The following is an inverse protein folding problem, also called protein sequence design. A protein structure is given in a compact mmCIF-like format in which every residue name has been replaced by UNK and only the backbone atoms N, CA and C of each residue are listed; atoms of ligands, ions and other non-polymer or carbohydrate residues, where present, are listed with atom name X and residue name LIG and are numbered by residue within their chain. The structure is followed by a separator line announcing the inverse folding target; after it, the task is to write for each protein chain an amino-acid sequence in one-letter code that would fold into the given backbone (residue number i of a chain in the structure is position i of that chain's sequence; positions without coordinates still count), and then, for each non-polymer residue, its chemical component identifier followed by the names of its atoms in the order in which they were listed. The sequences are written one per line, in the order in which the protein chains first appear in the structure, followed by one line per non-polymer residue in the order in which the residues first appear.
data_IF_131486034155
#
_entry.id   IF_131486034155
#
_cell.length_a   1.000
_cell.length_b   1.000
_cell.length_c   1.000
_cell.angle_alpha   90.00
_cell.angle_beta   90.00
_cell.angle_gamma   90.00
#
_symmetry.space_group_name_H-M   'P 1'
#
loop_
_entity.id
_entity.type
_entity.pdbx_description
1 polymer ?
#
# COMPACT_ATOMS: atom_id res chain seq x y z
N UNK A 1 -17.35 -7.85 0.57
CA UNK A 1 -17.69 -8.07 2.17
C UNK A 1 -17.51 -6.66 2.20
N UNK A 2 -18.85 -6.00 2.21
CA UNK A 2 -18.48 -4.24 3.31
C UNK A 2 -17.40 -4.08 4.59
N UNK A 3 -16.63 -3.34 4.24
CA UNK A 3 -15.90 -2.96 5.45
C UNK A 3 -16.66 -2.61 6.48
N UNK A 4 -16.36 -2.70 7.64
CA UNK A 4 -17.23 -2.71 9.14
C UNK A 4 -17.16 -1.14 9.02
N UNK A 5 -18.52 -0.66 9.26
CA UNK A 5 -18.78 0.61 9.29
C UNK A 5 -18.47 1.24 10.51
N UNK A 6 -17.22 2.07 11.31
CA UNK A 6 -17.34 2.14 12.68
C UNK A 6 -18.35 3.20 12.95
N UNK A 7 -19.59 3.27 13.32
CA UNK A 7 -20.35 4.21 13.90
C UNK A 7 -19.92 4.57 15.30
N UNK A 8 -19.03 5.73 15.42
CA UNK A 8 -18.94 6.34 16.64
C UNK A 8 -20.30 7.40 17.26
N UNK A 9 -20.71 6.85 18.11
CA UNK A 9 -21.62 7.51 19.16
C UNK A 9 -21.68 7.21 20.42
N UNK A 10 -20.87 8.46 20.98
CA UNK A 10 -20.26 9.29 22.06
C UNK A 10 -19.90 8.30 23.22
N UNK A 11 -18.84 7.69 22.71
CA UNK A 11 -17.58 7.11 23.19
C UNK A 11 -17.93 5.26 23.00
N UNK A 12 -18.62 4.54 22.42
CA UNK A 12 -18.60 3.60 21.96
C UNK A 12 -18.53 3.19 20.55
N UNK A 13 -17.99 2.33 20.02
CA UNK A 13 -17.83 1.89 18.50
C UNK A 13 -18.43 0.47 18.99
N UNK A 14 -19.44 0.71 17.60
CA UNK A 14 -20.00 -0.53 17.78
C UNK A 14 -19.89 -1.07 16.47
N UNK A 15 -19.22 -2.64 16.92
CA UNK A 15 -19.22 -3.29 15.64
C UNK A 15 -20.08 -4.38 15.71
N UNK A 16 -21.26 -4.52 14.48
CA UNK A 16 -22.38 -5.31 14.04
C UNK A 16 -21.38 -6.86 14.43
N UNK A 17 -21.81 -7.80 15.37
CA UNK A 17 -21.74 -9.16 15.73
C UNK A 17 -22.23 -9.33 16.40
N UNK A 18 -22.26 -11.20 16.33
CA UNK A 18 -22.99 -11.91 17.53
C UNK A 18 -22.73 -12.75 18.47
N UNK A 19 -21.21 -12.53 18.15
CA UNK A 19 -20.22 -13.43 19.25
C UNK A 19 -19.48 -12.09 19.75
N UNK A 20 -19.36 -12.27 21.47
CA UNK A 20 -18.50 -11.10 22.17
C UNK A 20 -17.39 -11.71 22.60
N UNK A 21 -16.30 -11.22 22.72
CA UNK A 21 -15.26 -11.78 23.35
C UNK A 21 -14.04 -10.91 23.77
N UNK A 22 -13.22 -11.06 25.07
CA UNK A 22 -12.88 -9.60 25.96
C UNK A 22 -11.68 -10.75 26.12
N UNK A 23 -10.94 -9.25 26.21
CA UNK A 23 -9.40 -9.79 25.79
C UNK A 23 -8.78 -9.08 26.97
N UNK A 24 -8.20 -9.58 28.10
CA UNK A 24 -7.35 -8.74 29.41
C UNK A 24 -5.96 -7.98 28.89
N UNK A 25 -5.70 -7.13 29.39
CA UNK A 25 -4.45 -6.71 29.33
C UNK A 25 -4.48 -5.63 28.24
N UNK A 26 -3.12 -5.28 27.70
CA UNK A 26 -2.82 -3.98 26.57
C UNK A 26 -3.01 -5.00 25.50
N UNK A 27 -3.39 -4.21 24.31
CA UNK A 27 -3.76 -4.59 23.09
C UNK A 27 -3.34 -3.36 21.72
N UNK A 28 -2.53 -3.46 21.15
CA UNK A 28 -2.36 -2.50 20.00
C UNK A 28 -3.54 -2.61 18.68
N UNK A 29 -4.58 -1.79 18.65
CA UNK A 29 -4.99 -1.50 17.22
C UNK A 29 -4.45 -1.38 15.98
N UNK A 30 -3.82 -2.23 15.53
CA UNK A 30 -3.60 -2.16 14.00
C UNK A 30 -4.33 -1.76 12.62
N UNK A 31 -5.72 -3.14 13.16
CA UNK A 31 -6.18 -3.39 12.08
C UNK A 31 -5.83 -3.84 10.82
N UNK A 32 -6.92 -3.44 9.79
CA UNK A 32 -5.84 -4.85 8.29
C UNK A 32 -7.00 -3.99 6.62
N UNK A 33 -6.48 -4.46 5.66
CA UNK A 33 -7.37 -3.83 4.67
C UNK A 33 -6.14 -5.21 3.52
N UNK A 34 -7.32 -5.08 2.25
CA UNK A 34 -7.01 -6.10 1.69
C UNK A 34 -6.22 -5.98 0.56
N UNK A 35 -6.10 -4.79 0.48
CA UNK A 35 -5.33 -4.03 -0.48
C UNK A 35 -3.88 -3.40 -0.28
N UNK A 36 -3.17 -4.20 -0.84
CA UNK A 36 -1.81 -3.33 -0.11
C UNK A 36 -1.08 -2.39 0.21
N UNK A 37 -1.51 -1.98 -1.02
CA UNK A 37 -1.14 0.17 -0.46
C UNK A 37 -2.07 0.49 0.77
N UNK A 38 -3.22 0.52 0.38
CA UNK A 38 -3.69 0.47 1.94
C UNK A 38 -3.26 0.60 3.16
N UNK A 39 -2.80 -1.07 2.83
CA UNK A 39 -2.22 -1.97 4.30
C UNK A 39 -0.80 -0.69 4.65
N UNK A 40 -0.06 -1.05 3.22
CA UNK A 40 0.74 0.15 3.88
C UNK A 40 1.29 1.35 4.63
N UNK A 41 0.35 1.74 3.49
CA UNK A 41 -0.03 3.81 4.09
C UNK A 41 -0.71 4.12 5.42
N UNK A 42 -2.00 3.22 5.76
CA UNK A 42 -2.98 3.43 6.56
C UNK A 42 -3.32 2.70 7.83
N UNK A 43 -2.13 1.37 7.51
CA UNK A 43 -2.48 0.74 8.79
C UNK A 43 -0.91 0.06 9.11
N UNK A 44 0.03 -0.31 8.66
CA UNK A 44 1.28 -1.19 8.55
C UNK A 44 2.15 0.44 9.20
N UNK A 45 2.09 1.29 8.36
CA UNK A 45 2.95 2.80 8.58
C UNK A 45 2.66 3.21 9.85
N UNK A 46 1.99 3.18 10.62
CA UNK A 46 1.00 3.36 12.02
C UNK A 46 2.23 2.92 13.02
N UNK A 47 2.61 1.63 12.94
CA UNK A 47 4.00 1.05 13.50
C UNK A 47 4.77 2.10 13.71
N UNK A 48 5.47 3.08 12.75
CA UNK A 48 5.88 4.22 13.30
C UNK A 48 6.17 4.73 14.87
N UNK A 49 4.47 5.33 15.21
CA UNK A 49 3.99 5.79 16.06
C UNK A 49 4.74 4.84 17.76
N UNK A 50 4.76 3.62 17.12
CA UNK A 50 4.63 2.54 18.20
C UNK A 50 6.12 2.37 18.54
N UNK A 51 7.10 2.13 16.92
CA UNK A 51 8.94 1.66 17.15
C UNK A 51 9.18 2.62 18.29
N UNK A 52 8.95 3.72 18.52
CA UNK A 52 9.69 5.03 19.13
C UNK A 52 9.27 4.41 20.92
N UNK A 53 8.62 3.42 21.15
CA UNK A 53 7.36 3.38 22.72
C UNK A 53 8.07 1.82 22.67
N UNK A 54 9.19 1.89 23.80
CA UNK A 54 9.66 0.43 24.22
C UNK A 54 8.53 -0.04 24.55
N UNK A 55 7.61 0.48 25.54
CA UNK A 55 6.47 0.05 26.38
C UNK A 55 5.51 -1.09 25.33
N UNK A 56 5.28 -0.31 24.04
CA UNK A 56 4.46 -0.62 23.50
C UNK A 56 4.87 -1.76 22.07
N UNK A 57 6.22 -1.83 22.27
CA UNK A 57 6.89 -3.10 20.84
C UNK A 57 6.58 -4.22 21.39
N UNK A 58 6.35 -4.93 22.35
CA UNK A 58 5.93 -6.16 23.17
C UNK A 58 4.61 -6.62 23.28
N UNK A 59 3.61 -5.51 23.25
CA UNK A 59 1.86 -5.41 23.27
C UNK A 59 1.24 -6.20 21.84
N UNK A 60 0.76 -7.27 21.97
CA UNK A 60 0.17 -7.72 21.00
C UNK A 60 -0.76 -6.78 19.76
N UNK A 61 -0.55 -6.96 18.41
CA UNK A 61 -0.92 -6.30 17.55
C UNK A 61 -2.79 -7.04 17.21
N UNK A 62 -3.72 -6.02 17.25
CA UNK A 62 -4.75 -6.59 17.03
C UNK A 62 -5.20 -6.23 15.16
N UNK A 63 -5.59 -7.03 14.17
CA UNK A 63 -5.72 -7.48 13.05
C UNK A 63 -7.20 -7.90 12.88
N UNK A 64 -7.50 -7.69 11.67
CA UNK A 64 -8.25 -8.22 11.09
C UNK A 64 -7.91 -9.69 10.38
N UNK A 65 -8.79 -10.77 10.62
CA UNK A 65 -8.73 -12.63 10.45
C UNK A 65 -8.04 -12.59 8.91
N UNK A 66 -8.39 -12.11 8.14
CA UNK A 66 -7.75 -12.33 6.90
C UNK A 66 -6.59 -11.25 6.63
N UNK A 67 -5.72 -11.45 7.87
CA UNK A 67 -4.22 -11.12 7.17
C UNK A 67 -3.63 -12.09 7.02
N UNK A 68 -2.59 -11.91 6.28
CA UNK A 68 -1.97 -13.48 5.60
C UNK A 68 -0.87 -12.30 4.36
N UNK A 69 0.00 -13.52 3.85
CA UNK A 69 0.98 -13.16 3.16
C UNK A 69 1.85 -11.84 3.24
N UNK A 70 2.07 -11.50 2.69
CA UNK A 70 3.08 -10.45 2.57
C UNK A 70 2.71 -9.14 3.36
N UNK A 71 1.39 -9.14 3.86
CA UNK A 71 0.56 -8.41 5.34
C UNK A 71 1.44 -8.72 6.13
N UNK A 72 0.94 -10.32 6.80
CA UNK A 72 1.75 -10.69 7.58
C UNK A 72 3.41 -10.86 7.54
N UNK A 73 3.93 -10.65 6.72
CA UNK A 73 5.47 -10.69 6.71
C UNK A 73 5.82 -9.39 6.98
N UNK A 74 5.23 -8.27 6.73
CA UNK A 74 5.46 -6.98 7.30
C UNK A 74 5.46 -7.05 8.45
N UNK A 75 4.50 -8.14 9.29
CA UNK A 75 4.76 -7.39 11.02
C UNK A 75 5.72 -8.34 11.13
N UNK A 76 6.06 -9.46 10.93
CA UNK A 76 7.43 -10.94 11.21
C UNK A 76 8.02 -9.73 10.73
N UNK A 77 8.93 -9.25 10.13
CA UNK A 77 10.10 -8.15 10.09
C UNK A 77 10.29 -7.38 11.00
N UNK A 78 9.46 -6.99 11.53
CA UNK A 78 8.72 -6.03 12.65
C UNK A 78 9.18 -6.87 14.27
N UNK A 79 9.38 -7.82 14.02
CA UNK A 79 9.22 -8.56 14.82
C UNK A 79 8.31 -9.35 15.91
N UNK A 80 7.06 -9.03 15.21
CA UNK A 80 5.55 -9.72 15.90
C UNK A 80 6.00 -11.10 15.29
N UNK A 81 5.68 -12.33 16.54
CA UNK A 81 5.47 -13.89 16.27
C UNK A 81 3.87 -13.90 15.96
N UNK A 82 3.25 -15.12 15.24
CA UNK A 82 2.26 -15.42 15.84
C UNK A 82 1.51 -15.40 17.28
N UNK A 83 1.90 -15.33 18.12
CA UNK A 83 1.50 -15.44 19.65
C UNK A 83 1.00 -13.71 19.85
N UNK A 84 1.64 -12.53 18.74
CA UNK A 84 1.46 -11.50 19.40
C UNK A 84 1.12 -10.61 18.02
N UNK A 85 0.04 -11.42 17.48
CA UNK A 85 -1.38 -11.29 16.69
C UNK A 85 -2.58 -11.44 17.11
N UNK A 86 -3.70 -10.75 17.25
CA UNK A 86 -4.60 -11.17 17.53
C UNK A 86 -5.20 -10.91 16.81
N UNK A 87 -5.67 -11.87 15.83
CA UNK A 87 -7.47 -11.94 15.04
C UNK A 87 -8.55 -11.83 15.46
N UNK A 88 -9.11 -10.86 14.91
CA UNK A 88 -10.75 -10.17 15.03
C UNK A 88 -11.50 -10.76 14.08
N UNK A 89 -12.06 -12.03 13.69
CA UNK A 89 -12.92 -12.56 12.93
C UNK A 89 -13.72 -11.52 12.51
N UNK A 90 -14.36 -11.30 11.33
CA UNK A 90 -15.60 -10.86 10.62
C UNK A 90 -16.73 -11.29 11.20
N UNK A 91 -17.46 -10.16 11.93
CA UNK A 91 -18.75 -10.14 12.29
C UNK A 91 -18.40 -10.53 14.24
N UNK A 92 -17.43 -10.58 14.61
CA UNK A 92 -17.08 -10.77 16.23
C UNK A 92 -16.94 -9.33 16.68
N UNK A 93 -17.91 -9.41 17.96
CA UNK A 93 -17.39 -8.25 19.05
C UNK A 93 -16.16 -8.73 19.75
N UNK A 94 -15.00 -7.62 19.72
CA UNK A 94 -14.01 -7.73 20.29
C UNK A 94 -13.84 -6.40 21.61
N UNK A 95 -14.11 -6.73 23.13
CA UNK A 95 -13.68 -5.86 23.55
C UNK A 95 -12.64 -6.21 24.49
N UNK A 96 -11.40 -5.15 24.60
CA UNK A 96 -10.29 -4.95 25.43
C UNK A 96 -10.47 -3.96 26.41
N UNK A 97 -10.06 -4.25 27.34
CA UNK A 97 -9.33 -3.57 28.77
C UNK A 97 -8.68 -2.36 28.56
N UNK A 98 -7.48 -2.87 27.28
CA UNK A 98 -6.34 -1.49 27.40
C UNK A 98 -6.34 -1.58 26.34
N UNK A 99 -7.09 -0.53 25.09
CA UNK A 99 -6.63 -0.29 23.59
C UNK A 99 -5.59 0.44 23.49
N UNK A 100 -4.71 0.33 23.12
CA UNK A 100 -4.09 1.39 22.10
C UNK A 100 -4.17 1.73 20.93
N UNK A 101 -4.57 3.05 20.46
CA UNK A 101 -4.74 2.88 18.74
C UNK A 101 -3.99 4.20 18.18
N UNK A 102 -2.78 4.12 17.75
CA UNK A 102 -2.13 4.93 17.19
C UNK A 102 -3.11 5.42 15.95
N UNK A 103 -2.63 6.52 16.22
CA UNK A 103 -2.93 7.88 15.06
C UNK A 103 -2.80 7.43 13.82
N UNK A 104 -3.08 7.76 12.31
CA UNK A 104 -2.60 7.48 11.06
C UNK A 104 -1.73 8.97 10.78
N UNK A 105 -0.68 8.38 10.18
CA UNK A 105 0.00 9.48 9.74
C UNK A 105 0.71 9.77 9.05
N UNK A 106 -0.71 10.18 8.65
CA UNK A 106 -0.97 11.81 7.44
C UNK A 106 -1.62 12.90 8.43
N UNK A 107 -2.00 13.67 7.34
CA UNK A 107 -3.16 14.54 7.46
C UNK A 107 -3.80 15.44 6.21
N UNK A 108 -5.60 15.66 6.09
CA UNK A 108 -5.76 16.33 5.02
C UNK A 108 -5.13 17.77 5.18
N UNK A 109 -4.99 17.91 4.16
CA UNK A 109 -4.16 19.19 3.43
C UNK A 109 -5.72 20.36 3.32
N UNK A 110 -5.88 21.38 4.36
CA UNK A 110 -7.39 22.36 3.61
C UNK A 110 -7.21 22.88 2.44
N UNK A 111 -5.56 23.41 2.14
CA UNK A 111 -5.34 24.00 0.93
C UNK A 111 -5.12 23.02 -0.25
N UNK A 112 -5.28 22.12 -0.39
CA UNK A 112 -4.76 20.85 -1.69
C UNK A 112 -5.71 19.81 -1.38
N UNK A 113 -6.38 20.40 -0.72
CA UNK A 113 -7.89 19.21 -0.58
C UNK A 113 -7.46 17.49 -0.61
N UNK A 114 -5.94 17.66 0.01
CA UNK A 114 -4.96 16.12 -0.32
C UNK A 114 -4.90 15.47 0.95
N UNK A 115 -4.81 14.32 0.96
CA UNK A 115 -4.11 13.42 1.89
C UNK A 115 -2.48 13.41 1.81
N UNK A 116 -1.87 13.86 2.88
CA UNK A 116 -0.23 14.31 2.62
C UNK A 116 -0.03 12.91 4.16
N UNK A 117 0.92 11.98 3.23
CA UNK A 117 1.66 11.30 4.50
C UNK A 117 3.01 11.79 4.56
N UNK A 118 3.21 12.20 5.71
CA UNK A 118 4.42 12.66 6.25
C UNK A 118 6.34 11.81 5.85
N UNK A 119 7.10 12.46 5.30
CA UNK A 119 8.23 12.02 5.24
C UNK A 119 8.85 11.29 5.95
N UNK A 120 8.73 10.84 6.65
CA UNK A 120 9.02 9.79 7.99
C UNK A 120 8.37 8.32 7.51
N UNK A 121 7.09 8.25 6.87
CA UNK A 121 6.25 7.44 6.68
C UNK A 121 6.96 6.08 5.24
N UNK A 122 7.72 7.07 4.20
CA UNK A 122 8.35 6.42 3.35
C UNK A 122 9.66 5.63 4.23
N UNK A 123 10.30 6.64 4.54
CA UNK A 123 11.63 5.88 5.48
C UNK A 123 11.45 5.05 6.38
N UNK A 124 10.09 5.06 7.14
CA UNK A 124 10.18 3.92 7.78
C UNK A 124 9.64 2.79 7.17
N UNK A 125 9.21 2.11 6.09
CA UNK A 125 8.60 1.23 5.46
C UNK A 125 10.02 1.09 4.58
N UNK A 126 10.74 1.83 3.96
CA UNK A 126 11.97 1.21 3.61
C UNK A 126 12.42 0.86 4.70
N UNK A 127 12.77 1.21 6.10
CA UNK A 127 13.91 0.70 6.64
C UNK A 127 12.97 -0.28 7.38
N UNK A 128 11.95 -0.45 7.83
CA UNK A 128 11.24 -1.36 8.31
C UNK A 128 11.30 -2.77 7.68
N UNK A 129 10.79 -3.09 6.46
CA UNK A 129 10.99 -3.69 5.33
C UNK A 129 12.10 -3.73 4.71
N UNK A 130 13.33 -3.73 4.85
CA UNK A 130 14.54 -4.01 4.31
C UNK A 130 14.96 -3.55 2.76
N UNK A 131 14.23 -2.28 2.60
CA UNK A 131 14.63 -1.95 1.05
C UNK A 131 16.45 -1.14 1.36
N UNK A 132 17.05 -1.10 0.39
CA UNK A 132 18.39 -0.93 -0.24
C UNK A 132 17.91 0.83 -0.77
N UNK A 133 18.44 0.96 -0.44
CA UNK A 133 18.86 2.81 -0.73
C UNK A 133 20.28 2.60 -2.29
N UNK A 134 20.39 2.16 -2.51
CA UNK A 134 21.18 1.76 -3.67
C UNK A 134 20.74 0.61 -4.76
N UNK A 135 21.47 1.21 -5.84
CA UNK A 135 20.54 -0.35 -7.13
C UNK A 135 21.52 -1.51 -6.27
N UNK A 136 21.71 -2.94 -6.71
CA UNK A 136 22.23 -4.06 -6.69
C UNK A 136 23.13 -3.63 -8.30
N UNK A 137 24.57 -3.84 -7.91
CA UNK A 137 25.71 -3.52 -9.17
C UNK A 137 26.14 -4.81 -9.60
N UNK A 138 26.07 -6.31 -8.96
CA UNK A 138 25.73 -7.39 -8.83
C UNK A 138 24.72 -7.95 -9.81
N UNK A 139 23.52 -7.19 -10.40
CA UNK A 139 22.29 -7.33 -11.18
C UNK A 139 22.44 -6.66 -12.53
N UNK A 140 21.97 -7.01 -13.37
CA UNK A 140 21.44 -6.05 -14.44
C UNK A 140 20.56 -5.06 -14.31
N UNK A 141 20.12 -3.93 -14.38
CA UNK A 141 19.12 -3.29 -14.06
C UNK A 141 17.82 -4.00 -14.88
N UNK A 142 17.11 -3.58 -14.59
CA UNK A 142 15.52 -4.18 -15.05
C UNK A 142 14.40 -2.98 -15.10
N UNK A 143 13.73 -2.94 -16.26
CA UNK A 143 12.69 -2.21 -16.02
C UNK A 143 11.28 -3.30 -16.63
N UNK A 144 10.38 -2.67 -15.26
CA UNK A 144 9.57 -3.42 -15.32
C UNK A 144 7.86 -2.80 -15.65
N UNK A 145 6.91 -3.72 -16.35
CA UNK A 145 5.80 -3.58 -16.64
C UNK A 145 4.67 -3.80 -15.36
N UNK A 146 4.07 -3.10 -14.83
CA UNK A 146 3.58 -3.83 -13.83
C UNK A 146 2.15 -4.01 -14.49
N UNK A 147 1.43 -5.52 -14.68
CA UNK A 147 0.11 -6.05 -15.05
C UNK A 147 -0.99 -5.38 -14.00
N UNK A 148 -1.98 -4.97 -14.75
CA UNK A 148 -3.29 -4.88 -13.77
C UNK A 148 -4.77 -5.87 -14.82
N UNK A 149 -3.79 -7.29 -15.34
CA UNK A 149 -5.02 -7.90 -15.74
C UNK A 149 -6.30 -8.94 -14.80
N UNK A 150 -5.55 -9.05 -13.92
CA UNK A 150 -6.17 -9.92 -12.80
C UNK A 150 -6.80 -9.39 -12.17
N UNK A 151 -6.87 -7.63 -11.89
CA UNK A 151 -7.72 -6.84 -10.86
C UNK A 151 -8.87 -6.57 -11.26
N UNK A 152 -9.88 -6.07 -10.15
CA UNK A 152 -11.47 -5.66 -10.90
C UNK A 152 -11.67 -4.42 -11.51
N UNK A 153 -10.42 -3.26 -10.96
CA UNK A 153 -10.52 -1.80 -11.17
C UNK A 153 -9.74 -1.30 -11.74
N UNK A 154 -9.32 -0.23 -12.50
CA UNK A 154 -8.72 0.59 -13.07
C UNK A 154 -7.71 -0.28 -13.98
N UNK A 155 -8.15 -1.83 -15.05
CA UNK A 155 -7.56 -1.71 -16.06
C UNK A 155 -6.99 -1.26 -17.01
N UNK A 156 -5.90 -1.51 -17.67
CA UNK A 156 -5.63 -0.85 -18.97
C UNK A 156 -6.31 -1.89 -20.01
N UNK A 157 -7.07 -1.38 -20.76
CA UNK A 157 -8.07 -2.32 -21.75
C UNK A 157 -6.72 -2.63 -22.88
N UNK A 158 -6.02 -2.07 -23.29
CA UNK A 158 -5.14 -1.77 -24.14
C UNK A 158 -3.76 -2.41 -23.75
N UNK A 159 -3.82 -3.06 -22.69
CA UNK A 159 -2.24 -3.58 -21.68
C UNK A 159 -0.96 -4.09 -22.88
N UNK A 160 -1.89 -5.22 -23.54
CA UNK A 160 -1.06 -5.96 -24.53
C UNK A 160 -0.59 -5.16 -25.87
N UNK A 161 -1.28 -4.15 -26.33
CA UNK A 161 -0.84 -3.38 -27.23
C UNK A 161 0.33 -2.12 -26.46
N UNK A 162 0.56 -1.70 -25.11
CA UNK A 162 1.46 -0.66 -24.77
C UNK A 162 2.66 -1.99 -24.32
N UNK A 163 2.37 -2.96 -23.77
CA UNK A 163 3.48 -4.10 -23.60
C UNK A 163 4.05 -4.38 -24.45
N UNK A 164 3.53 -4.70 -26.07
CA UNK A 164 4.49 -4.74 -27.12
C UNK A 164 4.91 -3.92 -27.75
N UNK A 165 4.63 -2.60 -27.45
CA UNK A 165 5.03 -1.03 -27.68
C UNK A 165 6.48 -1.31 -26.51
N UNK A 166 6.58 -1.39 -25.94
CA UNK A 166 7.79 -1.32 -24.70
C UNK A 166 8.87 -2.69 -24.67
N UNK A 167 8.10 -3.55 -24.70
CA UNK A 167 8.72 -5.48 -24.61
C UNK A 167 10.54 -4.92 -25.14
N UNK A 168 10.20 -4.42 -26.67
CA UNK A 168 11.63 -4.18 -27.54
C UNK A 168 12.48 -3.21 -26.89
N UNK A 169 12.40 -2.53 -25.79
CA UNK A 169 12.90 -1.54 -25.02
C UNK A 169 13.14 -2.18 -23.41
N UNK A 170 13.27 -3.82 -23.53
CA UNK A 170 13.68 -4.58 -22.44
C UNK A 170 12.81 -4.35 -21.68
N UNK A 171 11.37 -3.87 -21.55
CA UNK A 171 10.31 -4.17 -20.34
C UNK A 171 10.01 -5.82 -20.24
N UNK A 172 9.59 -6.21 -18.68
CA UNK A 172 9.40 -7.27 -18.40
C UNK A 172 7.70 -6.90 -17.45
N UNK A 173 6.57 -7.53 -18.10
CA UNK A 173 5.35 -7.55 -17.64
C UNK A 173 5.61 -8.69 -16.04
N UNK A 174 5.22 -8.35 -15.12
CA UNK A 174 5.48 -8.64 -13.47
C UNK A 174 4.04 -8.68 -12.93
N UNK A 175 3.40 -9.16 -12.57
CA UNK A 175 2.25 -9.32 -11.30
C UNK A 175 3.17 -8.89 -9.64
N UNK A 176 2.87 -7.55 -9.31
CA UNK A 176 3.56 -8.10 -7.77
C UNK A 176 2.88 -8.76 -6.97
N UNK A 177 1.65 -8.84 -7.17
CA UNK A 177 0.74 -10.07 -6.09
C UNK A 177 0.81 -11.55 -6.29
N UNK A 178 1.68 -11.81 -7.20
CA UNK A 178 2.20 -13.17 -7.60
C UNK A 178 3.74 -13.50 -6.52
N UNK A 179 4.55 -12.47 -5.84
CA UNK A 179 5.42 -12.06 -5.22
C UNK A 179 5.33 -12.28 -3.38
N UNK A 180 6.15 -12.61 -2.90
CA UNK A 180 6.34 -12.98 -1.58
C UNK A 180 7.06 -11.68 -1.32
N UNK A 181 7.12 -11.01 -0.22
CA UNK A 181 7.26 -10.03 0.39
C UNK A 181 8.73 -9.87 0.08
N UNK A 182 9.94 -10.96 0.20
CA UNK A 182 10.97 -10.61 0.16
C UNK A 182 11.47 -10.41 -1.37
N UNK A 183 10.61 -11.49 -2.36
CA UNK A 183 10.90 -11.07 -3.98
C UNK A 183 10.63 -10.33 -4.53
N UNK A 184 9.73 -9.15 -3.53
CA UNK A 184 9.22 -7.61 -4.14
C UNK A 184 10.37 -6.70 -4.38
N UNK A 185 11.21 -7.10 -2.64
CA UNK A 185 12.37 -6.18 -2.15
C UNK A 185 13.45 -6.12 -2.87
N UNK A 186 13.76 -7.49 -3.24
CA UNK A 186 14.81 -8.06 -4.00
C UNK A 186 14.28 -7.41 -5.54
N UNK A 187 13.43 -7.79 -5.77
CA UNK A 187 13.17 -7.35 -7.20
C UNK A 187 13.13 -5.69 -7.08
N UNK A 188 12.97 -5.05 -6.78
CA UNK A 188 13.03 -3.83 -6.19
C UNK A 188 14.24 -2.80 -6.11
N UNK A 189 15.27 -4.04 -5.53
CA UNK A 189 16.60 -3.40 -5.62
C UNK A 189 17.33 -3.35 -7.24
N UNK A 190 16.77 -3.98 -8.25
CA UNK A 190 17.36 -4.31 -9.74
C UNK A 190 17.09 -3.16 -10.40
N UNK A 191 15.69 -2.69 -9.97
CA UNK A 191 14.77 -1.77 -10.44
C UNK A 191 15.54 -0.39 -11.32
N UNK A 192 15.47 0.07 -12.58
CA UNK A 192 15.97 0.66 -13.52
C UNK A 192 14.53 1.91 -13.52
N UNK A 193 13.21 1.49 -14.33
CA UNK A 193 12.34 1.33 -14.79
C UNK A 193 11.18 0.99 -14.22
N UNK A 194 9.91 1.49 -13.42
CA UNK A 194 8.75 0.86 -13.28
C UNK A 194 7.93 1.75 -13.88
N UNK A 195 6.78 0.98 -14.73
CA UNK A 195 5.92 1.59 -15.63
C UNK A 195 4.91 0.32 -15.14
N UNK A 196 3.37 0.93 -15.26
CA UNK A 196 2.31 0.37 -14.88
C UNK A 196 1.31 1.76 -14.72
N UNK A 197 -0.09 0.56 -14.51
CA UNK A 197 -1.60 1.27 -14.21
C UNK A 197 -1.34 1.81 -12.98
N UNK A 198 -1.60 2.85 -12.16
CA UNK A 198 -2.67 2.98 -11.32
C UNK A 198 -3.15 2.10 -10.47
N UNK A 199 -2.04 2.29 -8.71
CA UNK A 199 -2.82 1.03 -8.03
C UNK A 199 -1.44 0.42 -7.73
N UNK A 200 -1.97 -0.98 -6.36
CA UNK A 200 -1.00 -1.30 -5.45
C UNK A 200 0.34 -1.83 -5.62
N UNK A 201 0.22 -2.91 -7.25
CA UNK A 201 1.25 -2.82 -7.72
C UNK A 201 2.63 -1.62 -8.08
N UNK A 202 2.01 -0.27 -8.41
CA UNK A 202 3.21 0.14 -8.48
C UNK A 202 3.82 0.84 -7.12
N UNK A 203 3.05 0.14 -5.77
CA UNK A 203 3.69 0.75 -4.88
C UNK A 203 5.26 -0.13 -4.67
N UNK A 204 5.68 -1.06 -5.87
CA UNK A 204 6.95 -1.72 -5.54
C UNK A 204 8.18 -0.85 -5.27
N UNK A 205 7.82 0.44 -6.00
CA UNK A 205 8.61 1.70 -6.44
C UNK A 205 9.16 2.31 -4.89
N UNK A 206 8.44 2.04 -4.28
CA UNK A 206 8.50 2.51 -2.80
C UNK A 206 10.14 2.26 -1.76
N UNK A 207 10.68 0.63 -2.37
CA UNK A 207 11.55 -0.33 -2.39
C UNK A 207 12.42 -0.01 -3.13
N UNK A 208 12.69 0.86 -4.34
CA UNK A 208 13.66 0.60 -5.33
C UNK A 208 14.52 2.22 -4.71
N UNK A 209 15.89 2.03 -5.40
CA UNK A 209 16.36 3.43 -5.25
C UNK A 209 16.20 4.38 -5.77
N UNK A 210 16.87 5.56 -5.33
CA UNK A 210 16.08 6.52 -5.93
C UNK A 210 16.70 6.98 -7.27
N UNK A 211 17.62 6.43 -8.22
CA UNK A 211 17.73 6.14 -9.53
C UNK A 211 16.81 5.59 -10.40
N UNK A 212 15.96 5.08 -9.12
CA UNK A 212 14.82 4.66 -10.46
C UNK A 212 13.50 5.33 -11.10
N UNK A 213 13.12 5.26 -11.95
CA UNK A 213 12.44 6.25 -12.79
C UNK A 213 11.04 5.43 -12.66
N UNK A 214 9.94 6.20 -12.70
CA UNK A 214 8.51 6.12 -12.10
C UNK A 214 7.60 6.47 -13.40
N UNK A 215 7.28 5.57 -13.64
CA UNK A 215 5.96 5.86 -14.97
C UNK A 215 4.75 5.64 -14.96
N UNK A 216 3.65 6.43 -14.35
CA UNK A 216 2.49 5.86 -14.13
C UNK A 216 1.30 6.26 -15.13
N UNK A 217 0.49 4.87 -15.21
CA UNK A 217 -0.57 5.22 -16.34
C UNK A 217 -1.88 5.77 -15.32
N UNK A 218 -2.72 6.64 -15.52
CA UNK A 218 -3.73 6.92 -14.52
C UNK A 218 -4.68 7.88 -15.65
N UNK A 219 -5.87 7.84 -15.28
CA UNK A 219 -7.00 8.45 -15.33
C UNK A 219 -6.38 10.05 -14.73
N UNK A 220 -7.24 11.55 -15.46
CA UNK A 220 -6.74 12.64 -15.26
C UNK A 220 -8.31 13.26 -14.00
N UNK A 221 -8.20 13.56 -13.11
CA UNK A 221 -8.89 13.53 -12.23
C UNK A 221 -9.11 14.93 -11.84
N UNK A 222 -10.07 15.59 -11.87
CA UNK A 222 -10.46 16.82 -11.17
C UNK A 222 -10.56 17.23 -10.04
N UNK A 223 -9.26 18.30 -9.77
CA UNK A 223 -8.96 18.31 -8.22
C UNK A 223 -8.94 17.23 -7.05
N UNK A 224 -8.51 16.09 -7.37
CA UNK A 224 -8.19 14.71 -6.65
C UNK A 224 -6.88 13.97 -6.43
N UNK A 225 -6.18 14.73 -5.67
CA UNK A 225 -4.37 14.52 -5.12
C UNK A 225 -4.60 13.91 -4.32
N UNK A 226 -5.35 12.84 -4.03
CA UNK A 226 -5.77 11.00 -3.73
C UNK A 226 -4.70 10.43 -4.52
N UNK A 227 -4.58 10.59 -5.85
CA UNK A 227 -3.88 9.81 -6.94
C UNK A 227 -2.69 10.29 -7.22
N UNK A 228 -2.10 10.85 -6.31
CA UNK A 228 -0.70 11.90 -6.72
C UNK A 228 0.18 10.88 -5.51
N UNK A 229 -0.50 9.83 -4.51
CA UNK A 229 0.38 9.62 -3.53
C UNK A 229 1.54 8.76 -4.15
N UNK A 230 1.75 8.16 -5.17
CA UNK A 230 3.17 7.39 -5.51
C UNK A 230 4.17 8.55 -5.96
N UNK A 231 3.30 9.81 -6.81
CA UNK A 231 4.35 11.35 -6.99
C UNK A 231 4.75 11.70 -5.44
N UNK A 232 4.27 11.62 -4.62
CA UNK A 232 4.50 12.31 -3.38
C UNK A 232 5.62 11.35 -2.83
N UNK A 233 5.52 10.08 -2.83
CA UNK A 233 6.80 8.99 -2.72
C UNK A 233 7.79 9.08 -3.06
N UNK A 234 7.28 8.63 -4.40
CA UNK A 234 8.78 9.15 -5.53
C UNK A 234 9.49 10.12 -5.33
N UNK A 235 8.76 11.94 -4.79
CA UNK A 235 9.71 12.80 -4.98
C UNK A 235 10.39 12.59 -3.56
N UNK A 236 9.82 12.29 -2.30
CA UNK A 236 10.49 11.72 -1.06
C UNK A 236 11.49 10.82 -1.26
N UNK A 237 11.71 10.27 -1.95
CA UNK A 237 12.39 8.96 -2.72
C UNK A 237 13.78 9.55 -3.04
N UNK A 238 13.19 10.57 -3.83
CA UNK A 238 14.21 11.46 -4.95
C UNK A 238 14.30 10.80 -6.36
N UNK A 239 13.38 9.97 -6.62
CA UNK A 239 12.88 9.69 -7.62
C UNK A 239 12.16 10.10 -9.37
N UNK A 240 12.60 9.57 -10.59
CA UNK A 240 11.96 10.60 -11.34
C UNK A 240 10.95 10.05 -11.63
N UNK A 241 9.17 10.99 -11.20
CA UNK A 241 8.02 10.47 -11.93
C UNK A 241 7.44 11.12 -12.93
N UNK A 242 6.99 10.42 -13.72
CA UNK A 242 6.45 10.60 -14.97
C UNK A 242 4.60 9.93 -15.21
N UNK A 243 3.86 10.91 -15.56
CA UNK A 243 2.68 10.38 -15.68
C UNK A 243 2.57 10.37 -17.08
N UNK A 244 1.80 9.01 -17.35
CA UNK A 244 0.61 8.62 -18.58
C UNK A 244 -0.84 9.11 -18.29
N UNK A 245 -1.19 10.12 -19.14
CA UNK A 245 -2.91 9.92 -18.95
C UNK A 245 -3.50 9.16 -19.92
N UNK A 246 -4.56 8.56 -19.24
CA UNK A 246 -5.31 7.80 -20.74
C UNK A 246 -6.74 8.62 -20.34
N UNK A 247 -7.28 7.38 -21.72
CA UNK A 247 -8.53 7.86 -21.98
C UNK A 247 -9.55 6.64 -21.00
N UNK A 248 -10.93 7.39 -20.41
CA UNK A 248 -11.60 6.47 -19.74
C UNK A 248 -12.56 5.38 -20.57
N UNK A 249 -12.39 4.63 -20.54
CA UNK A 249 -13.26 3.73 -21.36
C UNK A 249 -14.94 3.89 -21.19
N UNK A 250 -15.33 4.44 -20.57
CA UNK A 250 -17.03 5.36 -20.08
C UNK A 250 -16.92 6.95 -20.21
N UNK A 251 -17.32 7.34 -21.79
CA UNK A 251 -17.04 8.88 -21.47
C UNK A 251 -18.02 9.69 -20.43
N UNK A 252 -18.88 8.93 -19.87
CA UNK A 252 -20.18 9.57 -19.45
C UNK A 252 -19.73 9.65 -17.86
N UNK A 253 -18.67 9.16 -17.17
CA UNK A 253 -18.01 9.28 -16.08
C UNK A 253 -17.21 8.72 -15.75
N UNK A 254 -15.81 9.80 -15.16
CA UNK A 254 -14.46 9.48 -14.63
C UNK A 254 -14.97 8.86 -13.37
N UNK A 255 -15.01 7.57 -12.97
CA UNK A 255 -14.86 7.31 -11.91
C UNK A 255 -13.46 6.72 -11.58
N UNK A 256 -12.99 6.72 -9.73
CA UNK A 256 -11.91 6.20 -9.28
C UNK A 256 -11.13 4.71 -9.47
N UNK A 257 -12.19 3.54 -9.96
CA UNK A 257 -12.35 2.63 -10.41
C UNK A 257 -12.23 2.45 -11.87
N UNK A 258 -12.56 3.83 -13.09
CA UNK A 258 -12.72 3.30 -14.46
C UNK A 258 -11.50 2.47 -14.61
N UNK A 259 -11.79 1.94 -15.73
CA UNK A 259 -11.20 0.94 -17.02
C UNK A 259 -10.58 1.99 -17.74
N UNK A 260 -9.16 2.31 -18.58
CA UNK A 260 -8.95 2.81 -19.33
C UNK A 260 -7.90 2.41 -20.37
N UNK A 261 -7.75 3.56 -21.46
CA UNK A 261 -6.48 3.08 -22.04
C UNK A 261 -5.85 4.42 -22.52
N UNK A 262 -4.29 3.84 -22.69
CA UNK A 262 -3.65 4.96 -22.89
C UNK A 262 -3.06 4.78 -24.45
N UNK A 263 -2.73 5.90 -25.32
CA UNK A 263 -2.18 6.06 -26.89
C UNK A 263 -0.94 5.39 -26.50
N UNK A 264 -0.98 4.62 -27.87
CA UNK A 264 0.73 3.76 -27.82
C UNK A 264 1.36 4.79 -29.47
#
# INVERSE_FOLDING_TARGET
MPTPTFLANDRQIVVPGDEEVTYGGPHLLLGSHQNFGHWLLNYFSRMILVRERKDLTSIPVVVADDLSGTRLECLTRLGYGEDQIVRVPAGQIAWFENLWVPSLPYFVSPKADALVWTPEVIHFLRSALGASSKRRDDKPPRRLFITRRHTKWRRLNNEDEVFAAVQPLGFERIDPGELSLDEQINLASEMEIIMGPMGAGMNLHYFAPKETKVIEMKLKFPGNIMFDVNRLMAAEIGQQYHDIFGIPDDPRGVHLDSDFVVST
#
